data_IF_166811859220
#
_entry.id   IF_166811859220
#
_cell.length_a   1.000
_cell.length_b   1.000
_cell.length_c   1.000
_cell.angle_alpha   90.00
_cell.angle_beta   90.00
_cell.angle_gamma   90.00
#
_symmetry.space_group_name_H-M   'P 1'
#
loop_
_entity.id
_entity.type
_entity.pdbx_description
1 polymer ?
#
# COMPACT_ATOMS: atom_id res chain seq x y z
N UNK A 1 20.51 -17.06 2.42
CA UNK A 1 20.54 -16.15 3.59
C UNK A 1 20.76 -15.04 2.92
N UNK A 2 20.58 -13.86 3.27
CA UNK A 2 21.25 -12.65 2.95
C UNK A 2 22.28 -12.19 4.13
N UNK A 3 23.46 -12.20 4.57
CA UNK A 3 24.15 -11.13 5.41
C UNK A 3 23.27 -10.37 6.47
N UNK A 4 23.57 -10.29 7.71
CA UNK A 4 22.94 -9.73 8.63
C UNK A 4 23.05 -8.51 8.63
N UNK A 5 24.17 -8.08 8.53
CA UNK A 5 24.23 -6.00 8.11
C UNK A 5 23.24 -5.72 6.96
N UNK A 6 23.09 -6.67 5.67
CA UNK A 6 22.43 -6.18 4.65
C UNK A 6 20.72 -6.03 4.93
N UNK A 7 20.23 -7.41 5.73
CA UNK A 7 19.06 -6.87 6.27
C UNK A 7 18.64 -5.91 6.88
N UNK A 8 19.61 -5.48 7.82
CA UNK A 8 19.65 -4.60 9.32
C UNK A 8 19.50 -3.05 8.80
N UNK A 9 20.34 -2.89 7.50
CA UNK A 9 20.29 -1.38 6.97
C UNK A 9 19.35 -1.46 5.56
N UNK A 10 18.57 -2.44 4.91
CA UNK A 10 17.95 -2.29 4.35
C UNK A 10 16.31 -2.08 4.66
N UNK A 11 16.31 -2.80 5.97
CA UNK A 11 14.79 -2.78 6.47
C UNK A 11 14.84 -2.67 8.49
N UNK A 12 15.26 -1.60 8.75
CA UNK A 12 15.10 -1.71 9.98
C UNK A 12 14.43 -1.29 10.90
N UNK A 13 13.02 -1.11 10.33
CA UNK A 13 11.89 -0.61 11.20
C UNK A 13 11.24 -2.10 11.04
N UNK A 14 11.53 -3.02 10.35
CA UNK A 14 11.04 -3.99 10.44
C UNK A 14 11.64 -5.04 11.50
N UNK A 15 13.01 -4.82 11.18
CA UNK A 15 13.77 -6.09 12.42
C UNK A 15 13.09 -5.37 13.75
N UNK A 16 13.56 -3.97 13.86
CA UNK A 16 13.20 -3.71 15.36
C UNK A 16 11.72 -4.18 15.72
N UNK A 17 11.56 -4.41 14.99
CA UNK A 17 9.38 -4.26 15.25
C UNK A 17 9.07 -6.29 15.31
N UNK A 18 10.00 -6.70 14.50
CA UNK A 18 9.79 -8.07 14.39
C UNK A 18 10.75 -8.63 16.20
N UNK A 19 12.05 -7.95 16.04
CA UNK A 19 12.26 -8.02 17.43
C UNK A 19 12.04 -7.93 18.66
N UNK A 20 11.07 -7.18 18.99
CA UNK A 20 10.29 -6.64 19.65
C UNK A 20 9.25 -7.44 20.64
N UNK A 21 8.99 -8.81 19.22
CA UNK A 21 8.10 -9.46 19.30
C UNK A 21 8.74 -11.07 19.57
N UNK A 22 9.81 -11.14 20.20
CA UNK A 22 10.76 -12.35 19.77
C UNK A 22 11.35 -12.80 18.73
N UNK A 23 11.19 -12.53 17.57
CA UNK A 23 11.50 -12.36 16.09
C UNK A 23 12.82 -11.96 15.57
N UNK A 24 14.29 -13.02 15.53
CA UNK A 24 15.20 -12.57 14.74
C UNK A 24 15.16 -12.89 13.45
N UNK A 25 15.07 -11.77 12.36
CA UNK A 25 14.55 -12.17 11.02
C UNK A 25 15.51 -11.94 10.45
N UNK A 26 17.11 -11.95 11.03
CA UNK A 26 18.02 -12.63 10.25
C UNK A 26 18.32 -13.83 10.28
N UNK A 27 17.82 -14.60 11.70
CA UNK A 27 17.81 -16.85 11.83
C UNK A 27 16.52 -17.02 11.58
N UNK A 28 15.52 -16.76 11.50
CA UNK A 28 14.00 -17.24 11.93
C UNK A 28 13.38 -16.39 10.35
N UNK A 29 12.94 -17.42 9.66
CA UNK A 29 11.57 -16.63 8.69
C UNK A 29 10.34 -15.91 9.09
N UNK A 30 9.43 -14.92 8.94
CA UNK A 30 8.71 -14.26 9.47
C UNK A 30 7.46 -15.03 8.94
N UNK A 31 6.46 -15.65 10.05
CA UNK A 31 5.15 -16.17 9.69
C UNK A 31 4.42 -14.65 9.22
N UNK A 32 3.81 -14.94 7.71
CA UNK A 32 3.23 -14.05 7.05
C UNK A 32 1.79 -14.91 6.21
N UNK A 33 0.99 -14.66 6.33
CA UNK A 33 -0.61 -14.34 5.35
C UNK A 33 -1.01 -13.20 4.84
N UNK A 34 -2.00 -13.48 4.18
CA UNK A 34 -2.63 -12.68 3.35
C UNK A 34 -3.46 -11.47 4.10
N UNK A 35 -3.11 -10.53 4.22
CA UNK A 35 -4.62 -9.10 4.40
C UNK A 35 -5.02 -8.82 3.65
N UNK A 36 -6.32 -7.36 3.59
CA UNK A 36 -6.80 -7.09 3.20
C UNK A 36 -6.08 -5.36 3.39
N UNK A 37 -5.67 -4.67 2.19
CA UNK A 37 -4.38 -3.67 2.00
C UNK A 37 -4.67 -2.80 1.19
N UNK A 38 -6.09 -2.74 0.17
CA UNK A 38 -5.94 -1.69 -0.66
C UNK A 38 -7.28 -1.89 -1.06
N UNK A 39 -8.22 -0.87 -1.44
CA UNK A 39 -9.72 -0.55 -2.16
C UNK A 39 -9.43 -0.29 -3.62
N UNK A 40 -9.59 -1.63 -4.64
CA UNK A 40 -9.15 -0.75 -6.06
C UNK A 40 -10.86 -0.20 -6.60
N UNK A 41 -11.90 -0.51 -5.91
CA UNK A 41 -12.76 0.15 -5.92
C UNK A 41 -13.34 1.67 -5.45
N UNK A 42 -14.62 2.46 -5.10
CA UNK A 42 -14.99 3.17 -4.46
C UNK A 42 -15.68 4.11 -5.09
N UNK A 43 -15.95 5.43 -4.90
CA UNK A 43 -17.02 6.33 -5.83
C UNK A 43 -16.56 6.46 -6.82
N UNK A 44 -17.34 6.18 -7.78
CA UNK A 44 -16.90 6.60 -9.39
C UNK A 44 -16.93 8.25 -9.40
N UNK A 45 -15.77 8.59 -10.16
CA UNK A 45 -15.71 9.65 -10.49
C UNK A 45 -15.50 9.61 -11.63
N UNK A 46 -15.43 10.96 -12.38
CA UNK A 46 -14.77 11.77 -13.83
C UNK A 46 -13.12 11.63 -13.64
N UNK A 47 -12.69 11.95 -14.72
CA UNK A 47 -11.00 12.18 -14.55
C UNK A 47 -10.79 13.39 -13.43
N UNK A 48 -11.80 14.42 -12.75
CA UNK A 48 -11.22 15.82 -12.39
C UNK A 48 -11.62 15.41 -10.85
N UNK A 49 -12.09 13.82 -10.48
CA UNK A 49 -12.91 14.11 -9.30
C UNK A 49 -14.41 14.26 -9.19
N UNK A 50 -14.84 14.76 -10.10
CA UNK A 50 -16.71 15.09 -9.77
C UNK A 50 -17.08 13.47 -9.89
N UNK A 51 -18.22 13.37 -8.81
CA UNK A 51 -18.48 12.14 -8.59
C UNK A 51 -20.07 12.88 -9.55
N UNK A 52 -21.50 11.85 -9.50
CA UNK A 52 -22.42 11.68 -10.36
C UNK A 52 -23.20 13.01 -9.04
N UNK A 53 -23.35 12.83 -8.53
CA UNK A 53 -23.89 13.78 -7.62
C UNK A 53 -22.66 15.35 -7.82
N UNK A 54 -23.76 16.48 -8.26
CA UNK A 54 -23.23 17.89 -8.99
C UNK A 54 -22.55 18.41 -7.51
N UNK A 55 -21.12 18.73 -7.82
CA UNK A 55 -20.67 19.52 -6.81
C UNK A 55 -19.47 18.87 -5.80
N UNK A 56 -19.97 17.41 -5.32
CA UNK A 56 -19.07 16.48 -4.76
C UNK A 56 -18.08 15.85 -5.54
N UNK A 57 -17.01 16.02 -4.62
CA UNK A 57 -15.19 15.12 -5.90
C UNK A 57 -15.27 14.00 -4.21
N UNK A 58 -14.20 13.28 -4.78
CA UNK A 58 -13.53 12.63 -4.88
C UNK A 58 -12.41 12.37 -4.86
N UNK A 59 -11.22 11.80 -4.38
CA UNK A 59 -9.48 11.54 -4.33
C UNK A 59 -9.03 10.49 -4.17
N UNK A 60 -8.05 10.00 -4.48
CA UNK A 60 -6.77 8.93 -3.60
C UNK A 60 -7.70 7.70 -4.13
N UNK A 61 -7.83 6.57 -2.92
CA UNK A 61 -7.93 5.39 -2.41
C UNK A 61 -9.81 5.37 -1.94
N UNK A 62 -10.79 6.18 -2.33
CA UNK A 62 -12.06 6.31 -2.06
C UNK A 62 -12.11 6.61 -3.59
N UNK A 63 -11.51 6.76 -4.22
CA UNK A 63 -12.21 6.87 -5.98
C UNK A 63 -11.88 5.68 -7.36
N UNK A 64 -12.95 5.24 -7.62
CA UNK A 64 -12.47 4.87 -8.73
C UNK A 64 -13.12 5.17 -10.17
N UNK A 65 -11.47 5.50 -10.29
CA UNK A 65 -11.67 6.24 -11.84
C UNK A 65 -11.21 5.16 -12.93
N UNK A 66 -11.34 3.56 -12.16
CA UNK A 66 -10.70 2.50 -13.38
C UNK A 66 -9.34 2.21 -13.96
N UNK A 67 -8.74 3.32 -13.55
CA UNK A 67 -6.90 3.17 -13.47
C UNK A 67 -6.08 2.21 -12.71
N UNK A 68 -7.26 1.82 -11.65
CA UNK A 68 -6.25 0.59 -11.12
C UNK A 68 -6.83 -0.98 -11.63
N UNK A 69 -8.08 -0.80 -12.55
CA UNK A 69 -9.13 -2.06 -13.16
C UNK A 69 -9.60 -3.19 -12.16
N UNK A 70 -8.54 -4.25 -12.13
CA UNK A 70 -9.23 -5.64 -11.05
C UNK A 70 -8.13 -5.48 -10.10
N UNK A 71 -6.68 -4.93 -10.37
CA UNK A 71 -5.53 -5.20 -9.38
C UNK A 71 -4.78 -3.84 -9.06
N UNK A 72 -4.89 -3.09 -8.29
CA UNK A 72 -3.61 -2.18 -8.53
C UNK A 72 -2.17 -2.52 -8.36
N UNK A 73 -1.11 -2.35 -8.94
CA UNK A 73 0.22 -2.35 -8.87
C UNK A 73 0.91 -1.34 -7.73
N UNK A 74 2.16 -1.86 -7.01
CA UNK A 74 2.52 -2.04 -6.15
C UNK A 74 2.73 -0.21 -6.47
N UNK A 75 3.40 0.21 -5.19
CA UNK A 75 3.83 1.95 -4.96
C UNK A 75 3.01 3.17 -6.48
N UNK A 76 1.61 2.62 -6.52
CA UNK A 76 1.04 3.63 -7.28
C UNK A 76 0.34 4.28 -7.02
N UNK A 77 -0.18 4.26 -5.57
CA UNK A 77 -1.31 4.70 -4.87
C UNK A 77 -1.10 6.16 -4.19
N UNK A 78 0.35 6.78 -3.97
CA UNK A 78 1.01 8.55 -3.77
C UNK A 78 0.65 8.55 -5.19
N UNK A 79 1.32 8.17 -6.09
CA UNK A 79 1.69 8.77 -7.33
C UNK A 79 0.13 9.46 -7.51
N UNK A 80 -1.26 8.63 -7.24
CA UNK A 80 -2.48 9.24 -7.66
C UNK A 80 -3.03 10.28 -6.32
N UNK A 81 -2.42 10.58 -5.59
CA UNK A 81 -2.71 11.51 -4.53
C UNK A 81 -1.84 13.05 -5.06
N UNK A 82 -0.81 12.51 -6.18
CA UNK A 82 -0.07 13.87 -6.40
C UNK A 82 -0.52 14.35 -7.89
N UNK A 83 -1.17 13.47 -8.37
CA UNK A 83 -1.50 13.86 -9.82
C UNK A 83 -2.91 14.21 -10.26
N UNK A 84 -3.94 13.80 -9.20
CA UNK A 84 -5.36 14.33 -9.10
C UNK A 84 -5.55 16.18 -8.42
#
# INVERSE_FOLDING_TARGET
>A
HKPKNEILSHFPSIASMCLQHGLDITRNPIPVVPAAHYMCGGVHARLQGETNAKGLYVACEVECTGLHGANRLASNSLLKALIL
#
